data_IF_216799818009
#
_entry.id   IF_216799818009
#
_cell.length_a   1.000
_cell.length_b   1.000
_cell.length_c   1.000
_cell.angle_alpha   90.00
_cell.angle_beta   90.00
_cell.angle_gamma   90.00
#
_symmetry.space_group_name_H-M   'P 1'
#
loop_
_entity.id
_entity.type
_entity.pdbx_description
1 polymer ?
#
# COMPACT_ATOMS: atom_id res chain seq x y z
N UNK A 1 -10.05 22.25 19.45
CA UNK A 1 -9.30 21.75 18.25
C UNK A 1 -8.26 20.65 18.44
N UNK A 2 -8.69 19.32 18.44
CA UNK A 2 -7.84 18.59 18.54
C UNK A 2 -6.43 18.24 17.79
N UNK A 3 -5.81 18.12 17.90
CA UNK A 3 -4.47 18.26 16.90
C UNK A 3 -4.48 16.81 16.28
N UNK A 4 -4.24 16.72 15.56
CA UNK A 4 -3.95 15.24 14.58
C UNK A 4 -2.92 14.51 15.14
N UNK A 5 -1.98 15.18 15.73
CA UNK A 5 -1.20 14.74 16.93
C UNK A 5 -1.77 13.14 17.44
N UNK A 6 -3.26 13.30 18.34
CA UNK A 6 -3.41 12.77 19.21
C UNK A 6 -3.97 11.19 18.29
N UNK A 7 -4.40 11.68 17.24
CA UNK A 7 -5.29 10.40 16.74
C UNK A 7 -3.92 9.02 16.17
N UNK A 8 -3.00 9.72 15.65
CA UNK A 8 -2.05 9.35 15.25
C UNK A 8 -1.46 8.28 16.35
N UNK A 9 -1.39 8.37 17.74
CA UNK A 9 -0.45 8.22 18.70
C UNK A 9 -0.90 6.77 19.25
N UNK A 10 -2.05 6.62 18.65
CA UNK A 10 -2.52 5.49 19.39
C UNK A 10 -2.59 3.93 18.37
N UNK A 11 -2.36 3.93 17.29
CA UNK A 11 -1.71 3.01 16.08
C UNK A 11 -0.61 2.56 17.00
N UNK A 12 -0.53 1.23 16.91
CA UNK A 12 0.43 0.46 17.37
C UNK A 12 1.71 0.65 15.50
N UNK A 13 2.44 1.30 15.86
CA UNK A 13 3.99 1.08 15.05
C UNK A 13 4.31 -0.82 14.67
N UNK A 14 3.69 -0.94 13.59
CA UNK A 14 4.01 -2.28 12.99
C UNK A 14 5.70 -2.55 13.45
N UNK A 15 6.47 -2.54 14.15
CA UNK A 15 7.15 -3.11 14.48
C UNK A 15 7.91 -4.22 13.88
N UNK A 16 7.68 -4.66 12.29
CA UNK A 16 7.43 -5.67 11.31
C UNK A 16 8.31 -5.97 10.24
N UNK A 17 9.30 -6.56 10.08
CA UNK A 17 10.45 -6.96 9.01
C UNK A 17 9.74 -6.34 7.80
N UNK A 18 9.79 -5.75 6.94
CA UNK A 18 8.80 -6.09 5.37
C UNK A 18 9.89 -6.51 4.37
N UNK A 19 9.13 -7.67 4.59
CA UNK A 19 9.51 -9.21 4.23
C UNK A 19 8.78 -10.08 4.54
N UNK A 20 7.42 -9.42 4.24
CA UNK A 20 6.43 -10.55 4.02
C UNK A 20 5.30 -10.18 3.03
N UNK A 21 5.42 -10.03 1.64
CA UNK A 21 4.81 -10.53 0.65
C UNK A 21 3.70 -11.53 1.32
N UNK A 22 2.64 -11.24 1.63
CA UNK A 22 1.69 -12.37 1.76
C UNK A 22 1.13 -12.84 0.61
N UNK A 23 1.85 -13.88 0.32
CA UNK A 23 1.78 -15.54 -0.97
C UNK A 23 1.12 -15.87 0.33
N UNK A 24 -0.64 -16.66 0.24
CA UNK A 24 -0.88 -17.51 0.30
C UNK A 24 -2.32 -17.78 1.02
N UNK A 25 -3.48 -18.22 0.23
CA UNK A 25 -5.03 -18.50 0.56
C UNK A 25 -5.70 -17.48 -0.27
N UNK A 26 -6.34 -18.09 -1.84
CA UNK A 26 -8.15 -17.51 -2.01
C UNK A 26 -8.62 -16.06 -1.57
N UNK A 27 -8.06 -15.10 -1.68
CA UNK A 27 -8.77 -14.01 -2.07
C UNK A 27 -9.55 -13.78 -3.14
N UNK A 28 -10.38 -14.38 -3.67
CA UNK A 28 -10.98 -14.20 -5.34
C UNK A 28 -11.18 -12.67 -5.04
N UNK A 29 -10.59 -11.55 -5.98
CA UNK A 29 -10.57 -10.09 -6.51
C UNK A 29 -10.81 -9.48 -5.27
N UNK A 30 -9.77 -9.31 -4.37
CA UNK A 30 -9.58 -7.82 -3.86
C UNK A 30 -8.67 -6.79 -4.38
N UNK A 31 -8.81 -6.07 -5.05
CA UNK A 31 -8.13 -5.53 -6.05
C UNK A 31 -7.28 -4.67 -5.61
N UNK A 32 -5.51 -5.17 -6.51
CA UNK A 32 -4.79 -3.94 -6.48
C UNK A 32 -5.27 -2.59 -7.01
N UNK A 33 -6.13 -1.88 -6.10
CA UNK A 33 -6.52 -0.37 -6.64
C UNK A 33 -5.78 0.40 -6.24
N UNK A 34 -4.96 -0.08 -5.35
CA UNK A 34 -3.70 1.27 -4.95
C UNK A 34 -2.43 1.12 -5.84
N UNK A 35 -2.47 0.41 -6.52
CA UNK A 35 -1.30 -0.12 -7.44
C UNK A 35 -1.59 0.86 -8.61
N UNK A 36 -0.89 1.80 -8.90
CA UNK A 36 -0.67 2.63 -10.32
C UNK A 36 -0.21 1.56 -11.26
N UNK A 37 -0.74 2.27 -12.62
CA UNK A 37 -0.67 1.08 -14.09
C UNK A 37 0.63 1.70 -14.46
N UNK A 38 1.71 2.61 -13.93
CA UNK A 38 3.23 2.68 -13.97
C UNK A 38 3.94 1.54 -12.61
N UNK A 39 3.45 1.54 -11.65
CA UNK A 39 4.34 0.00 -10.60
C UNK A 39 4.28 -1.03 -11.48
N UNK A 40 2.65 -1.11 -12.07
CA UNK A 40 2.22 -2.23 -13.02
C UNK A 40 3.89 -2.89 -14.11
N UNK A 41 3.81 -1.87 -14.94
CA UNK A 41 4.17 -1.49 -15.43
C UNK A 41 5.68 -1.88 -15.53
N UNK A 42 6.53 -1.75 -14.08
CA UNK A 42 7.56 -1.69 -13.68
C UNK A 42 7.75 -3.03 -13.05
N UNK A 43 6.71 -3.51 -12.78
CA UNK A 43 6.85 -5.33 -12.23
C UNK A 43 6.96 -6.00 -13.13
N UNK A 44 6.05 -5.54 -14.47
CA UNK A 44 5.94 -6.72 -15.48
C UNK A 44 7.57 -6.80 -16.26
N UNK A 45 7.50 -5.58 -16.80
CA UNK A 45 8.95 -4.99 -17.05
C UNK A 45 10.41 -6.08 -16.39
N UNK A 46 10.37 -6.12 -14.94
CA UNK A 46 11.31 -7.00 -13.80
C UNK A 46 11.27 -8.59 -14.43
N UNK A 47 9.93 -8.73 -14.58
CA UNK A 47 9.48 -10.15 -15.34
C UNK A 47 10.30 -10.73 -16.63
N UNK A 48 10.61 -9.58 -17.49
CA UNK A 48 11.17 -9.91 -18.44
C UNK A 48 12.51 -9.57 -18.55
N UNK A 49 13.06 -9.36 -17.24
CA UNK A 49 14.82 -9.72 -17.26
C UNK A 49 15.75 -11.18 -16.91
N UNK A 50 16.02 -11.84 -18.06
CA UNK A 50 16.77 -12.76 -17.74
C UNK A 50 17.17 -12.90 -16.48
N UNK A 51 17.34 -14.21 -15.86
CA UNK A 51 18.38 -14.76 -14.45
C UNK A 51 19.96 -14.50 -14.34
N UNK A 52 20.58 -14.24 -16.04
CA UNK A 52 21.86 -13.85 -15.72
C UNK A 52 22.46 -12.99 -14.66
N UNK A 53 23.80 -12.79 -14.93
CA UNK A 53 24.71 -11.91 -13.83
C UNK A 53 24.60 -10.93 -14.72
N UNK A 54 24.79 -10.85 -16.02
CA UNK A 54 25.27 -9.49 -16.91
C UNK A 54 23.73 -8.92 -16.55
N UNK A 55 22.60 -9.08 -16.04
CA UNK A 55 21.39 -8.28 -15.93
C UNK A 55 21.22 -7.61 -14.50
N UNK A 56 22.07 -8.18 -13.60
CA UNK A 56 22.25 -7.99 -12.09
C UNK A 56 21.96 -6.48 -11.59
N UNK A 57 22.91 -5.18 -12.37
CA UNK A 57 22.58 -4.44 -11.80
C UNK A 57 21.34 -4.00 -12.87
N UNK A 58 20.49 -4.29 -13.97
CA UNK A 58 18.92 -3.91 -14.43
C UNK A 58 18.44 -4.18 -13.59
N UNK A 59 18.68 -4.85 -12.54
CA UNK A 59 17.30 -5.94 -11.93
C UNK A 59 17.08 -4.99 -10.50
N UNK A 60 18.70 -4.93 -10.30
CA UNK A 60 18.48 -4.28 -8.99
C UNK A 60 17.91 -2.46 -9.10
N UNK A 61 18.59 -1.95 -10.24
CA UNK A 61 17.96 -0.66 -10.59
C UNK A 61 16.54 -0.59 -10.65
N UNK A 62 15.82 -1.50 -11.60
CA UNK A 62 14.16 -1.45 -11.62
C UNK A 62 13.66 -2.23 -10.02
N UNK A 63 14.47 -2.80 -9.52
CA UNK A 63 13.93 -3.28 -7.82
C UNK A 63 13.95 -2.04 -7.25
N UNK A 64 14.67 -0.83 -6.98
CA UNK A 64 14.62 0.46 -6.74
C UNK A 64 13.54 1.02 -6.82
N UNK A 65 13.91 1.53 -8.17
CA UNK A 65 12.46 2.40 -8.56
C UNK A 65 10.84 1.64 -8.83
N UNK A 66 10.95 0.49 -8.76
CA UNK A 66 9.45 -0.14 -8.00
C UNK A 66 9.07 0.12 -6.54
N UNK A 67 10.31 -0.33 -6.00
CA UNK A 67 10.18 -0.27 -4.22
C UNK A 67 9.53 1.69 -4.29
N UNK A 68 10.23 2.58 -4.77
CA UNK A 68 9.56 3.85 -4.59
C UNK A 68 8.80 3.74 -5.53
N UNK A 69 8.60 3.56 -6.28
CA UNK A 69 6.66 3.78 -6.79
C UNK A 69 5.85 2.75 -6.01
N UNK A 70 5.64 1.81 -5.78
CA UNK A 70 4.93 1.01 -4.63
C UNK A 70 5.01 1.95 -3.24
N UNK A 71 5.93 2.66 -3.13
CA UNK A 71 5.81 3.22 -1.70
C UNK A 71 4.69 4.57 -1.46
N UNK A 72 5.46 5.01 -2.79
CA UNK A 72 4.20 6.57 -3.20
C UNK A 72 3.18 6.40 -3.37
N UNK A 73 2.83 4.86 -4.41
CA UNK A 73 1.25 4.21 -4.30
C UNK A 73 0.53 4.18 -3.49
N UNK A 74 1.22 3.34 -2.44
CA UNK A 74 0.93 3.22 -0.90
C UNK A 74 0.14 4.41 -0.33
N UNK A 75 1.74 5.31 -0.34
CA UNK A 75 1.15 6.77 0.27
C UNK A 75 0.04 7.48 -0.12
N UNK A 76 -0.01 7.82 -1.48
CA UNK A 76 -1.54 8.20 -1.83
C UNK A 76 -2.88 7.43 -1.52
N UNK A 77 -2.78 6.06 -1.27
CA UNK A 77 -3.88 5.40 -1.24
C UNK A 77 -4.13 5.93 0.15
N UNK A 78 -3.34 5.36 1.65
CA UNK A 78 -3.26 5.91 2.92
C UNK A 78 -4.07 7.55 3.12
N UNK A 79 -3.74 8.31 1.71
CA UNK A 79 -4.53 10.00 2.13
C UNK A 79 -5.82 9.60 1.75
N UNK A 80 -5.76 8.90 0.87
CA UNK A 80 -7.04 8.92 0.21
C UNK A 80 -8.32 8.44 1.69
N UNK A 81 -7.44 7.40 1.84
CA UNK A 81 -8.27 6.50 2.82
C UNK A 81 -8.50 7.28 3.83
N UNK A 82 -7.89 8.23 4.56
CA UNK A 82 -7.99 9.24 5.58
C UNK A 82 -9.08 9.94 5.49
N UNK A 83 -8.95 10.99 4.44
CA UNK A 83 -9.93 11.74 3.74
C UNK A 83 -11.40 10.96 3.75
N UNK A 84 -11.37 9.69 3.53
CA UNK A 84 -13.25 8.81 3.09
C UNK A 84 -13.39 9.02 4.65
N UNK A 85 -12.28 8.14 5.63
CA UNK A 85 -12.54 8.45 7.24
C UNK A 85 -13.15 9.55 7.79
N UNK A 86 -12.21 10.60 7.52
CA UNK A 86 -12.54 12.23 8.09
C UNK A 86 -14.09 12.04 7.66
N UNK A 87 -14.19 12.41 6.33
CA UNK A 87 -15.97 12.66 5.78
C UNK A 87 -17.18 11.44 6.55
N UNK A 88 -16.38 10.05 6.86
CA UNK A 88 -17.43 9.40 7.18
C UNK A 88 -17.73 9.40 8.82
N UNK A 89 -16.77 10.14 9.11
CA UNK A 89 -16.43 10.55 10.67
C UNK A 89 -17.51 11.70 10.77
N UNK A 90 -17.19 12.60 10.14
CA UNK A 90 -18.17 14.54 10.06
C UNK A 90 -19.14 14.42 10.17
N UNK A 91 -19.67 13.37 9.37
CA UNK A 91 -21.34 13.11 8.92
C UNK A 91 -21.88 12.38 10.06
N UNK A 92 -20.51 11.39 10.62
CA UNK A 92 -21.69 10.86 12.03
C UNK A 92 -21.63 9.30 11.32
N UNK A 93 -21.49 8.63 10.10
CA UNK A 93 -21.58 7.66 9.94
C UNK A 93 -20.83 6.61 10.13
N UNK A 94 -21.34 5.66 11.28
CA UNK A 94 -20.06 4.89 11.86
C UNK A 94 -20.11 3.56 11.70
N UNK A 95 -21.60 3.05 10.86
CA UNK A 95 -21.40 1.97 9.72
C UNK A 95 -20.32 2.40 8.43
N UNK A 96 -20.19 3.45 8.50
CA UNK A 96 -19.30 3.42 7.09
C UNK A 96 -17.64 3.22 7.70
N UNK A 97 -17.47 3.99 8.39
CA UNK A 97 -16.40 4.38 9.09
C UNK A 97 -15.62 2.84 9.50
N UNK A 98 -16.34 2.14 10.18
CA UNK A 98 -16.33 0.88 11.13
C UNK A 98 -15.86 0.09 9.49
N UNK A 99 -16.74 -0.11 8.31
CA UNK A 99 -16.18 -0.57 7.53
C UNK A 99 -14.66 -0.22 6.56
N UNK A 100 -14.33 1.09 6.57
CA UNK A 100 -13.31 1.66 6.18
C UNK A 100 -12.04 1.23 7.01
N UNK A 101 -12.09 1.28 8.11
CA UNK A 101 -11.42 0.51 9.10
C UNK A 101 -10.68 -0.95 8.86
N UNK A 102 -11.95 -1.77 9.00
CA UNK A 102 -11.91 -3.05 8.45
C UNK A 102 -10.67 -3.34 6.97
N UNK A 103 -11.03 -2.77 5.99
CA UNK A 103 -10.62 -2.46 4.68
C UNK A 103 -9.15 -2.52 4.93
N UNK A 104 -8.61 -1.80 5.94
CA UNK A 104 -7.48 -1.15 6.05
C UNK A 104 -6.61 -2.02 7.03
N UNK A 105 -7.27 -2.63 8.00
CA UNK A 105 -6.60 -3.58 8.61
C UNK A 105 -6.03 -4.67 7.54
N UNK A 106 -5.37 -4.70 7.37
CA UNK A 106 -4.46 -5.92 6.58
C UNK A 106 -4.24 -7.55 7.28
#
# INVERSE_FOLDING_TARGET
>A
MASWANVMERYPKSSGNSSNICWYGNHKVREKNWISAASTALIDARKLIPSGSEHNEERTQLKRKLTRSLHNDREQWWVAKAREMEKAAAIGNSRQLFRLVKETDC
#
